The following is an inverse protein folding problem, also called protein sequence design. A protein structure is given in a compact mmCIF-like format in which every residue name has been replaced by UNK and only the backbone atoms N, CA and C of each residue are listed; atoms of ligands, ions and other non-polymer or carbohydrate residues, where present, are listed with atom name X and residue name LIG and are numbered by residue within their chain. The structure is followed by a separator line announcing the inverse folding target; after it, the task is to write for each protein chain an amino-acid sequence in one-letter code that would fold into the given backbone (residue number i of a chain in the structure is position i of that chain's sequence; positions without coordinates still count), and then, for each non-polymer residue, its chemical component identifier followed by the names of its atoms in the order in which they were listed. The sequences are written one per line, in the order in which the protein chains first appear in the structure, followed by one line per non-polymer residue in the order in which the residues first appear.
data_IF_312373788133
#
_entry.id   IF_312373788133
#
_cell.length_a   1.000
_cell.length_b   1.000
_cell.length_c   1.000
_cell.angle_alpha   90.00
_cell.angle_beta   90.00
_cell.angle_gamma   90.00
#
_symmetry.space_group_name_H-M   'P 1'
#
loop_
_entity.id
_entity.type
_entity.pdbx_description
1 polymer ?
#
# COMPACT_ATOMS: atom_id res chain seq x y z
N UNK A 1 3.77 3.22 -16.16
CA UNK A 1 3.99 3.59 -14.72
C UNK A 1 3.06 3.22 -14.25
N UNK A 2 2.04 2.46 -13.54
CA UNK A 2 0.62 1.82 -13.30
C UNK A 2 0.70 2.99 -11.83
N UNK A 3 -0.50 4.23 -12.23
CA UNK A 3 -0.45 4.86 -11.25
C UNK A 3 -1.46 4.84 -9.75
N UNK A 4 -2.30 3.58 -10.12
CA UNK A 4 -3.20 3.04 -8.95
C UNK A 4 -2.04 1.91 -8.34
N UNK A 5 -1.03 1.27 -8.83
CA UNK A 5 -0.36 0.53 -8.04
C UNK A 5 0.69 1.59 -7.22
N UNK A 6 1.29 2.57 -7.79
CA UNK A 6 1.90 4.06 -7.43
C UNK A 6 1.35 4.03 -5.77
N UNK A 7 0.55 4.43 -5.92
CA UNK A 7 -0.73 5.08 -4.78
C UNK A 7 -0.72 4.39 -3.91
N UNK A 8 -1.29 3.30 -4.22
CA UNK A 8 -1.39 1.63 -3.05
C UNK A 8 -0.08 1.09 -2.43
N UNK A 9 1.00 1.39 -3.31
CA UNK A 9 2.17 1.16 -2.43
C UNK A 9 2.90 2.52 -1.71
N UNK A 10 2.09 3.79 -1.84
CA UNK A 10 2.41 5.38 -1.23
C UNK A 10 1.65 4.95 -0.05
N UNK A 11 0.35 4.23 -0.58
CA UNK A 11 -0.59 4.09 0.88
C UNK A 11 -0.01 3.30 2.23
N UNK A 12 0.58 2.11 1.59
CA UNK A 12 1.20 1.11 2.36
C UNK A 12 2.69 1.57 2.94
N UNK A 13 3.01 2.52 2.63
CA UNK A 13 4.65 3.00 3.17
C UNK A 13 3.91 4.35 4.51
N UNK A 14 2.86 4.87 3.75
CA UNK A 14 2.21 5.69 4.93
C UNK A 14 1.45 5.55 6.22
N UNK A 15 0.87 4.06 5.86
CA UNK A 15 0.58 3.45 6.96
C UNK A 15 1.83 2.86 8.02
N UNK A 16 2.77 2.35 7.43
CA UNK A 16 4.12 2.20 8.56
C UNK A 16 4.55 3.31 8.99
N UNK A 17 4.42 4.40 8.56
CA UNK A 17 5.00 5.51 8.96
C UNK A 17 4.11 5.85 10.08
N UNK A 18 2.78 5.90 10.58
CA UNK A 18 1.81 5.62 11.53
C UNK A 18 2.21 5.04 12.81
N UNK A 19 3.33 3.45 12.22
CA UNK A 19 3.51 2.65 12.97
C UNK A 19 5.03 2.85 13.47
N UNK A 20 5.16 3.85 12.56
CA UNK A 20 6.92 4.58 13.84
C UNK A 20 7.77 3.66 12.76
N UNK A 21 7.45 3.03 12.02
CA UNK A 21 8.06 2.21 10.78
C UNK A 21 8.84 2.79 9.88
N UNK A 22 10.29 2.82 9.45
CA UNK A 22 10.83 3.33 8.39
C UNK A 22 10.91 2.44 6.86
N UNK A 23 10.90 2.36 5.97
CA UNK A 23 10.95 2.13 4.66
C UNK A 23 11.93 0.83 4.46
N UNK A 24 13.18 0.83 5.43
CA UNK A 24 14.14 -0.31 5.84
C UNK A 24 13.02 -1.23 6.49
N UNK A 25 12.54 -1.11 7.74
CA UNK A 25 11.67 -1.95 9.03
C UNK A 25 10.95 -2.56 8.09
N UNK A 26 10.42 -2.14 7.11
CA UNK A 26 9.04 -2.55 6.17
C UNK A 26 9.94 -3.79 5.23
N UNK A 27 10.65 -3.26 4.44
CA UNK A 27 11.89 -3.79 3.39
C UNK A 27 12.51 -5.25 4.36
N UNK A 28 12.32 -5.26 5.20
CA UNK A 28 13.20 -6.25 6.35
C UNK A 28 11.65 -7.45 6.82
N UNK A 29 10.99 -6.25 6.98
CA UNK A 29 9.20 -7.55 7.40
C UNK A 29 8.77 -7.87 6.48
N UNK A 30 8.89 -7.53 5.17
CA UNK A 30 8.29 -7.99 3.95
C UNK A 30 9.46 -8.98 3.28
N UNK A 31 8.70 -9.83 2.50
CA UNK A 31 9.48 -10.88 1.94
C UNK A 31 10.01 -10.44 0.73
N UNK A 32 10.05 -9.11 0.12
CA UNK A 32 10.00 -8.12 -1.08
C UNK A 32 12.03 -7.37 -1.30
N UNK A 33 12.17 -6.87 0.42
CA UNK A 33 13.67 -6.27 0.59
C UNK A 33 13.17 -5.02 -0.04
N UNK A 34 14.66 -4.49 0.06
CA UNK A 34 14.64 -3.05 -0.30
C UNK A 34 14.61 -2.41 -1.65
N UNK A 35 15.49 -3.53 -2.24
CA UNK A 35 15.45 -3.18 -3.87
C UNK A 35 14.40 -3.27 -4.97
N UNK A 36 13.32 -4.50 -3.88
CA UNK A 36 12.20 -4.69 -4.57
C UNK A 36 10.99 -3.82 -4.15
N UNK A 37 11.06 -2.94 -3.12
CA UNK A 37 10.20 -2.02 -2.74
C UNK A 37 10.61 -0.99 -3.36
N UNK A 38 11.56 -0.55 -3.66
CA UNK A 38 12.09 0.30 -4.55
C UNK A 38 11.68 0.57 -5.70
N UNK A 39 12.25 -0.68 -6.12
CA UNK A 39 11.33 -0.81 -7.90
C UNK A 39 10.30 -1.03 -8.07
N UNK A 40 9.05 -1.35 -6.95
CA UNK A 40 7.78 -1.20 -6.95
C UNK A 40 7.45 0.08 -7.28
N UNK A 41 7.46 1.11 -6.82
CA UNK A 41 7.59 2.41 -6.52
C UNK A 41 7.74 2.72 -7.89
N UNK A 42 8.31 2.20 -8.77
CA UNK A 42 8.64 2.68 -10.53
C UNK A 42 8.03 1.44 -11.17
N UNK A 43 7.14 0.31 -10.63
CA UNK A 43 6.97 -0.31 -11.82
C UNK A 43 5.95 -0.22 -12.65
N UNK A 44 5.44 -1.10 -13.71
CA UNK A 44 4.38 -0.89 -14.29
C UNK A 44 2.98 -1.70 -13.67
N UNK A 45 3.74 -3.13 -13.36
CA UNK A 45 3.15 -4.20 -12.83
C UNK A 45 3.99 -4.89 -11.67
N UNK A 46 3.15 -5.60 -10.85
CA UNK A 46 3.68 -5.84 -9.50
C UNK A 46 2.74 -8.05 -9.11
N UNK A 47 3.58 -8.38 -8.90
CA UNK A 47 2.73 -10.01 -8.77
C UNK A 47 2.42 -9.50 -7.18
N UNK A 48 1.10 -10.18 -7.57
CA UNK A 48 0.16 -9.87 -6.40
C UNK A 48 0.46 -10.63 -5.11
N UNK A 49 1.21 -11.65 -5.06
CA UNK A 49 2.12 -12.00 -4.03
C UNK A 49 2.45 -11.23 -3.41
N UNK A 50 3.59 -10.25 -4.09
CA UNK A 50 4.10 -9.15 -3.49
C UNK A 50 3.33 -8.07 -2.96
N UNK A 51 2.04 -7.78 -3.58
CA UNK A 51 1.70 -6.61 -3.25
C UNK A 51 0.80 -7.65 -1.72
N UNK A 52 0.24 -8.79 -1.89
CA UNK A 52 -0.20 -9.07 -0.35
C UNK A 52 0.82 -9.24 1.02
N UNK A 53 2.40 -9.70 0.98
CA UNK A 53 3.57 -10.17 1.47
C UNK A 53 3.77 -8.26 2.10
N UNK A 54 3.50 -7.61 0.86
CA UNK A 54 3.61 -5.80 1.85
C UNK A 54 2.61 -5.54 2.68
N UNK A 55 1.36 -6.09 2.56
CA UNK A 55 0.12 -5.43 3.26
C UNK A 55 0.39 -6.40 4.73
N UNK A 56 0.65 -7.71 4.53
CA UNK A 56 0.54 -8.37 5.78
C UNK A 56 2.42 -8.51 6.26
N UNK A 57 3.21 -7.50 6.00
CA UNK A 57 3.99 -7.19 6.95
C UNK A 57 4.01 -5.96 7.39
N UNK A 58 2.26 -5.45 7.25
CA UNK A 58 2.12 -4.04 8.11
C UNK A 58 0.77 -4.22 8.63
N UNK A 59 0.03 -5.62 8.65
CA UNK A 59 -0.58 -5.72 9.66
C UNK A 59 -2.05 -5.56 8.60
N UNK A 60 -1.44 -5.53 7.19
CA UNK A 60 -2.95 -5.53 6.35
C UNK A 60 -2.95 -6.15 5.62
N UNK A 61 -4.48 -6.49 4.98
CA UNK A 61 -4.91 -7.33 4.16
C UNK A 61 -5.47 -6.66 2.62
N UNK A 62 -5.35 -7.34 1.71
CA UNK A 62 -5.89 -7.12 0.37
C UNK A 62 -7.52 -6.87 0.66
N UNK A 63 -8.29 -6.05 -0.07
CA UNK A 63 -9.68 -6.43 -0.49
C UNK A 63 -9.69 -5.70 -1.39
N UNK A 64 -11.31 -6.46 -2.23
CA UNK A 64 -12.12 -5.04 -3.29
C UNK A 64 -12.88 -5.05 -2.56
N UNK A 65 -12.98 -3.47 -3.08
CA UNK A 65 -14.00 -2.08 -2.53
C UNK A 65 -14.62 -1.90 -3.24
N UNK A 66 -15.87 -1.74 -3.37
CA UNK A 66 -17.27 -1.13 -4.30
C UNK A 66 -16.31 0.22 -4.73
N UNK A 67 -16.23 0.69 -6.17
CA UNK A 67 -15.42 1.53 -6.43
C UNK A 67 -16.92 2.47 -6.67
N UNK A 68 -16.94 3.08 -5.38
CA UNK A 68 -17.89 4.27 -5.07
C UNK A 68 -17.76 5.18 -4.88
N UNK A 69 -17.78 6.69 -5.03
CA UNK A 69 -17.21 7.58 -4.53
C UNK A 69 -18.06 7.88 -2.90
N UNK A 70 -18.89 7.00 -2.32
CA UNK A 70 -20.03 7.46 -1.37
C UNK A 70 -18.84 6.17 -0.58
N UNK A 71 -18.18 5.42 -0.09
CA UNK A 71 -17.92 4.58 0.20
C UNK A 71 -16.18 5.79 0.48
N UNK A 72 -15.64 6.52 -0.48
CA UNK A 72 -14.69 7.10 -0.09
C UNK A 72 -14.50 7.95 0.84
N UNK A 73 -15.75 8.91 0.06
CA UNK A 73 -16.24 9.89 1.47
C UNK A 73 -16.61 9.75 2.65
N UNK A 74 -17.35 8.15 2.76
CA UNK A 74 -17.50 7.94 4.31
C UNK A 74 -15.72 7.85 5.09
N UNK A 75 -15.42 6.88 4.19
CA UNK A 75 -13.77 6.54 4.71
C UNK A 75 -13.02 7.86 5.13
N UNK A 76 -12.82 9.06 4.20
CA UNK A 76 -12.28 10.02 4.32
C UNK A 76 -13.02 11.17 5.39
N UNK A 77 -14.24 10.60 5.83
CA UNK A 77 -15.08 11.37 7.05
C UNK A 77 -15.13 12.78 5.98
N UNK A 78 -15.40 12.87 4.91
CA UNK A 78 -15.70 14.18 4.11
C UNK A 78 -17.54 13.80 4.12
N UNK A 79 -18.17 13.23 3.97
CA UNK A 79 -19.43 12.72 2.94
C UNK A 79 -20.46 14.20 3.57
N UNK A 80 -20.42 14.41 4.64
CA UNK A 80 -20.99 16.00 5.20
C UNK A 80 -20.47 17.27 4.98
N UNK A 81 -19.21 17.32 4.41
CA UNK A 81 -18.56 18.44 4.42
C UNK A 81 -18.70 19.46 2.80
#
# INVERSE_FOLDING_TARGET
MNADLVELVTEALAQAKKQGLRQKDVAERSQIGEVGLSRLKKADDARFSTLQALGESLGLKLIWVPDSSLVELVTKGELFD
#
